data_IF_742748305931
#
_entry.id   IF_742748305931
#
_cell.length_a   1.000
_cell.length_b   1.000
_cell.length_c   1.000
_cell.angle_alpha   90.00
_cell.angle_beta   90.00
_cell.angle_gamma   90.00
#
_symmetry.space_group_name_H-M   'P 1'
#
loop_
_entity.id
_entity.type
_entity.pdbx_description
1 polymer ?
#
# COMPACT_ATOMS: atom_id res chain seq x y z
N UNK A 1 -2.66 10.27 -3.51
CA UNK A 1 -4.06 10.03 -3.60
C UNK A 1 -4.55 10.67 -4.32
N UNK A 2 -4.47 12.28 -4.01
CA UNK A 2 -5.31 13.45 -4.76
C UNK A 2 -6.09 13.52 -6.17
N UNK A 3 -5.46 12.73 -6.73
CA UNK A 3 -5.81 12.06 -8.53
C UNK A 3 -6.35 11.18 -8.77
N UNK A 4 -6.33 10.25 -7.85
CA UNK A 4 -7.25 9.01 -7.88
C UNK A 4 -9.14 8.55 -7.77
N UNK A 5 -9.82 8.59 -8.44
CA UNK A 5 -11.19 7.81 -8.43
C UNK A 5 -10.97 6.59 -7.73
N UNK A 6 -10.71 6.98 -6.38
CA UNK A 6 -10.79 5.19 -5.56
C UNK A 6 -12.11 4.72 -5.65
N UNK A 7 -13.19 5.89 -5.56
CA UNK A 7 -14.70 5.36 -5.28
C UNK A 7 -15.16 4.37 -6.86
N UNK A 8 -14.87 5.20 -7.95
CA UNK A 8 -14.54 4.54 -9.15
C UNK A 8 -13.89 3.22 -9.64
N UNK A 9 -12.65 3.04 -9.03
CA UNK A 9 -11.83 2.02 -8.83
C UNK A 9 -12.53 1.32 -8.01
N UNK A 10 -12.92 1.50 -6.99
CA UNK A 10 -13.63 0.31 -6.18
C UNK A 10 -15.01 -0.19 -6.52
N UNK A 11 -15.72 0.57 -7.31
CA UNK A 11 -16.55 0.01 -8.29
C UNK A 11 -16.53 -0.52 -9.13
N UNK A 12 -15.41 -0.56 -9.91
CA UNK A 12 -15.18 -1.42 -10.96
C UNK A 12 -14.37 -2.84 -10.73
N UNK A 13 -13.85 -2.95 -9.73
CA UNK A 13 -13.01 -4.33 -9.05
C UNK A 13 -13.69 -5.03 -7.93
N UNK A 14 -13.45 -6.14 -7.33
CA UNK A 14 -14.21 -7.21 -6.69
C UNK A 14 -12.98 -6.77 -5.56
N UNK A 15 -13.22 -6.64 -4.33
CA UNK A 15 -12.28 -6.40 -3.38
C UNK A 15 -11.09 -7.54 -3.10
N UNK A 16 -12.05 -8.64 -3.78
CA UNK A 16 -10.71 -10.19 -4.27
C UNK A 16 -9.39 -9.43 -4.70
N UNK A 17 -10.03 -9.17 -5.78
CA UNK A 17 -8.86 -8.62 -7.06
C UNK A 17 -8.34 -7.83 -6.44
N UNK A 18 -8.81 -6.20 -5.38
CA UNK A 18 -7.87 -5.69 -4.99
C UNK A 18 -6.94 -5.87 -4.09
N UNK A 19 -7.30 -6.94 -2.91
CA UNK A 19 -6.44 -7.66 -2.35
C UNK A 19 -5.61 -8.23 -2.76
N UNK A 20 -5.54 -9.41 -4.14
CA UNK A 20 -4.50 -10.10 -4.67
C UNK A 20 -3.67 -9.25 -5.56
N UNK A 21 -4.07 -7.95 -6.01
CA UNK A 21 -3.44 -6.88 -6.52
C UNK A 21 -1.89 -6.29 -5.67
N UNK A 22 -2.78 -6.03 -3.86
CA UNK A 22 -1.60 -5.34 -3.00
C UNK A 22 -0.97 -6.53 -2.70
N UNK A 23 -1.40 -7.86 -2.31
CA UNK A 23 -0.23 -8.83 -2.29
C UNK A 23 0.55 -9.20 -3.11
N UNK A 24 0.64 -9.08 -4.58
CA UNK A 24 1.20 -9.30 -5.76
C UNK A 24 2.57 -7.96 -5.23
N UNK A 25 1.78 -6.84 -5.31
CA UNK A 25 2.96 -5.70 -4.64
C UNK A 25 3.59 -5.82 -3.45
N UNK A 26 3.18 -6.67 -2.68
CA UNK A 26 4.28 -6.52 -1.53
C UNK A 26 5.24 -7.91 -1.59
N UNK A 27 5.08 -9.04 -2.98
CA UNK A 27 5.69 -9.91 -2.93
C UNK A 27 6.80 -9.10 -4.00
N UNK A 28 6.16 -8.12 -5.15
CA UNK A 28 7.40 -7.62 -5.43
C UNK A 28 8.78 -6.49 -5.20
N UNK A 29 8.06 -5.83 -4.02
CA UNK A 29 8.93 -5.06 -2.97
C UNK A 29 9.58 -6.32 -1.86
N UNK A 30 9.30 -7.54 -1.61
CA UNK A 30 9.94 -8.37 -1.02
C UNK A 30 11.09 -8.98 -1.54
N UNK A 31 10.75 -9.28 -2.91
CA UNK A 31 11.95 -9.38 -4.43
C UNK A 31 12.95 -8.59 -4.81
N UNK A 32 12.22 -7.24 -4.29
CA UNK A 32 13.52 -6.05 -4.58
C UNK A 32 14.76 -6.14 -3.00
N UNK A 33 13.77 -6.32 -2.26
CA UNK A 33 14.84 -6.12 -0.68
C UNK A 33 15.49 -7.39 -0.94
N UNK A 34 15.27 -8.60 -1.54
CA UNK A 34 16.59 -9.70 -1.78
C UNK A 34 17.55 -8.81 -3.03
N UNK A 35 17.19 -8.54 -3.42
CA UNK A 35 18.40 -8.22 -4.73
C UNK A 35 19.02 -6.73 -4.71
N UNK A 36 18.10 -6.07 -3.81
CA UNK A 36 18.98 -5.07 -3.01
C UNK A 36 20.30 -5.51 -2.02
N UNK A 37 19.55 -6.55 -1.85
CA UNK A 37 20.43 -7.19 0.00
C UNK A 37 21.81 -7.92 -0.87
N UNK A 38 21.23 -9.04 -1.80
CA UNK A 38 22.95 -9.53 -2.78
C UNK A 38 23.88 -8.72 -3.26
N UNK A 39 23.23 -7.16 -3.68
CA UNK A 39 24.07 -5.88 -4.55
C UNK A 39 24.38 -5.16 -3.33
N UNK A 40 24.16 -5.09 -2.45
CA UNK A 40 24.88 -4.58 -1.19
C UNK A 40 25.74 -5.43 -0.16
N UNK A 41 25.60 -6.28 -0.28
CA UNK A 41 26.25 -7.51 0.73
C UNK A 41 25.88 -6.59 2.00
N UNK A 42 24.61 -6.63 2.49
CA UNK A 42 24.12 -5.83 3.80
C UNK A 42 22.38 -6.38 3.76
N UNK A 43 21.71 -6.53 5.02
CA UNK A 43 20.65 -7.59 5.09
C UNK A 43 19.46 -6.28 4.50
N UNK A 44 18.91 -5.84 3.38
CA UNK A 44 17.84 -5.35 3.40
C UNK A 44 16.52 -6.26 3.79
N UNK A 45 15.66 -5.78 4.61
CA UNK A 45 14.31 -6.44 5.51
C UNK A 45 13.19 -5.37 5.62
N UNK A 46 13.49 -4.10 4.82
CA UNK A 46 12.74 -3.18 5.60
C UNK A 46 12.29 -2.27 4.04
N UNK A 47 11.14 -1.91 4.15
CA UNK A 47 10.77 -0.81 2.87
C UNK A 47 9.64 0.71 3.39
N UNK A 48 10.71 1.61 3.22
CA UNK A 48 9.94 3.04 2.74
C UNK A 48 8.95 3.31 2.06
N UNK A 49 8.13 3.27 2.67
CA UNK A 49 6.83 4.18 1.62
C UNK A 49 6.44 5.45 1.98
N UNK A 50 6.27 6.23 0.71
CA UNK A 50 5.60 7.43 0.52
C UNK A 50 4.63 7.97 0.30
N UNK A 51 3.42 8.52 0.86
CA UNK A 51 2.39 8.85 0.30
C UNK A 51 2.17 10.33 -0.11
N UNK A 52 2.06 10.38 -1.11
CA UNK A 52 2.09 11.96 -1.81
C UNK A 52 0.38 11.62 -1.59
N UNK A 53 0.31 13.13 -0.55
CA UNK A 53 -1.45 13.51 -0.30
C UNK A 53 -1.59 14.89 -1.03
N UNK A 54 -0.98 15.41 -2.53
CA UNK A 54 -1.23 16.41 -3.08
C UNK A 54 -2.60 16.25 -3.68
N UNK A 55 -3.14 16.92 -3.74
CA UNK A 55 -4.85 16.98 -4.07
C UNK A 55 -5.47 15.99 -2.98
N UNK A 56 -5.27 15.71 -2.43
CA UNK A 56 -6.23 14.57 -1.28
C UNK A 56 -7.25 15.29 -0.47
N UNK A 57 -8.25 15.13 -1.10
CA UNK A 57 -9.32 15.45 -0.35
C UNK A 57 -10.02 14.71 0.98
N UNK A 58 -10.50 14.32 2.18
CA UNK A 58 -11.08 13.66 3.08
C UNK A 58 -12.26 13.16 2.51
N UNK A 59 -12.72 14.45 2.13
CA UNK A 59 -14.50 14.48 1.63
C UNK A 59 -14.49 13.03 0.75
N UNK A 60 -13.44 13.43 -0.06
CA UNK A 60 -13.43 11.97 -1.38
C UNK A 60 -13.35 10.27 -0.95
N UNK A 61 -12.76 10.30 0.42
CA UNK A 61 -12.37 9.12 1.23
C UNK A 61 -13.44 9.07 2.16
N UNK A 62 -14.17 9.87 2.57
CA UNK A 62 -15.06 9.50 3.65
C UNK A 62 -16.04 8.21 3.58
N UNK A 63 -16.26 7.42 2.05
CA UNK A 63 -17.21 5.98 1.89
C UNK A 63 -16.85 5.01 2.83
N UNK A 64 -17.99 4.69 3.33
CA UNK A 64 -17.39 3.44 3.93
C UNK A 64 -17.14 2.45 3.52
N UNK A 65 -17.11 1.98 2.10
CA UNK A 65 -16.47 1.10 1.62
C UNK A 65 -15.00 1.20 1.27
N UNK A 66 -14.97 2.26 0.86
CA UNK A 66 -13.01 2.88 0.77
C UNK A 66 -12.67 2.36 2.25
N UNK A 67 -12.83 3.29 3.12
CA UNK A 67 -12.75 2.77 4.61
C UNK A 67 -12.36 1.34 5.22
N UNK A 68 -13.60 0.47 4.82
CA UNK A 68 -13.25 -0.82 5.31
C UNK A 68 -12.42 -1.56 4.12
N UNK A 69 -12.41 -1.05 2.60
CA UNK A 69 -11.35 -1.97 1.93
C UNK A 69 -10.19 -1.56 2.46
N UNK A 70 -9.63 -0.16 2.45
CA UNK A 70 -8.54 0.23 3.08
C UNK A 70 -8.05 -0.43 4.80
N UNK A 71 -8.92 -0.89 5.71
CA UNK A 71 -8.56 -1.63 7.39
C UNK A 71 -8.60 -2.79 6.61
N UNK A 72 -9.22 -3.34 5.52
CA UNK A 72 -8.70 -5.05 4.98
C UNK A 72 -7.27 -5.04 4.45
N UNK A 73 -7.30 -4.37 3.71
CA UNK A 73 -5.75 -4.34 2.97
C UNK A 73 -4.64 -4.14 3.88
N UNK A 74 -4.67 -3.36 5.15
CA UNK A 74 -3.93 -3.21 6.27
C UNK A 74 -4.13 -4.44 7.37
N UNK A 75 -5.17 -5.10 7.60
CA UNK A 75 -4.79 -6.43 8.09
C UNK A 75 -3.99 -7.15 7.39
N UNK A 76 -4.05 -6.79 5.90
CA UNK A 76 -3.43 -8.49 5.12
C UNK A 76 -2.17 -7.80 4.84
N UNK A 77 -2.04 -6.97 5.23
CA UNK A 77 -0.25 -6.23 5.04
C UNK A 77 0.12 -6.69 6.95
N UNK A 78 -0.29 -6.13 7.83
CA UNK A 78 -0.32 -6.46 9.32
C UNK A 78 -0.13 -8.29 9.41
N UNK A 79 -1.05 -9.03 9.00
CA UNK A 79 -0.95 -10.47 9.29
C UNK A 79 -0.05 -11.41 8.15
N UNK A 80 0.48 -10.54 7.27
CA UNK A 80 0.87 -11.59 6.55
C UNK A 80 2.65 -10.54 5.94
N UNK A 81 2.44 -10.07 6.09
CA UNK A 81 3.93 -9.28 6.29
C UNK A 81 4.40 -8.39 7.00
N UNK A 82 4.93 -8.84 8.34
CA UNK A 82 4.89 -8.35 9.12
C UNK A 82 5.91 -7.68 9.14
N UNK A 83 6.54 -6.36 9.80
CA UNK A 83 7.62 -5.60 10.24
C UNK A 83 8.62 -5.04 8.95
N UNK A 84 7.48 -5.29 7.53
CA UNK A 84 8.40 -4.70 6.13
C UNK A 84 7.85 -3.44 5.89
N UNK A 85 7.23 -2.66 6.96
CA UNK A 85 6.98 -1.17 6.66
C UNK A 85 8.46 -0.64 7.90
N UNK A 86 9.54 -0.16 7.11
CA UNK A 86 10.25 0.84 8.18
C UNK A 86 9.49 1.92 8.49
N UNK A 87 9.38 2.92 7.23
CA UNK A 87 9.07 4.56 7.91
C UNK A 87 7.71 4.44 6.67
N UNK A 88 6.72 5.05 7.19
CA UNK A 88 5.99 5.72 5.89
C UNK A 88 5.90 7.81 6.28
N UNK A 89 5.91 7.74 5.31
CA UNK A 89 5.87 9.39 4.93
C UNK A 89 4.42 9.60 4.01
N UNK A 90 4.08 10.44 4.97
CA UNK A 90 3.24 11.66 4.11
C UNK A 90 3.45 12.91 3.93
N UNK A 91 3.75 13.41 2.29
CA UNK A 91 3.83 14.50 2.01
C UNK A 91 2.99 15.38 1.14
N UNK A 92 2.87 16.47 0.97
CA UNK A 92 1.85 17.31 0.51
C UNK A 92 0.67 17.58 0.94
N UNK A 93 0.58 16.77 1.86
CA UNK A 93 -0.74 16.62 2.54
C UNK A 93 -1.47 18.11 3.33
#
# INVERSE_FOLDING_TARGET
MGRGDNLGFLKSVSGYGICLYASYIMQLDLNLMRKESERTGREINEVTYIFDMDEFAVQDNLYKSLIETGLDLGHVVQEYYPEIWSNVFFING
#
